data_IF_080809954850
#
_entry.id   IF_080809954850
#
_cell.length_a   1.000
_cell.length_b   1.000
_cell.length_c   1.000
_cell.angle_alpha   90.00
_cell.angle_beta   90.00
_cell.angle_gamma   90.00
#
_symmetry.space_group_name_H-M   'P 1'
#
loop_
_entity.id
_entity.type
_entity.pdbx_description
1 polymer ?
#
# COMPACT_ATOMS: atom_id res chain seq x y z
N UNK A 1 0.89 -3.97 19.00
CA UNK A 1 0.60 -2.87 18.10
C UNK A 1 0.06 -3.10 17.01
N UNK A 2 -0.66 -2.06 16.46
CA UNK A 2 -1.87 -2.48 15.54
C UNK A 2 -1.02 -1.50 13.72
N UNK A 3 -1.26 -2.09 12.44
CA UNK A 3 -0.26 -2.14 12.14
C UNK A 3 -1.24 -1.85 10.49
N UNK A 4 -1.09 -1.13 8.90
CA UNK A 4 -1.73 -0.85 8.25
C UNK A 4 -0.43 -1.24 6.94
N UNK A 5 -0.68 -1.88 6.15
CA UNK A 5 -0.18 -2.09 5.28
C UNK A 5 -0.58 -1.18 3.88
N UNK A 6 0.38 -1.02 3.24
CA UNK A 6 0.17 -0.14 2.06
C UNK A 6 0.87 -0.43 0.86
N UNK A 7 0.28 -1.54 0.00
CA UNK A 7 0.73 -2.16 -1.11
C UNK A 7 0.48 -0.82 -2.22
N UNK A 8 2.18 -0.44 -2.92
CA UNK A 8 2.26 0.45 -3.94
C UNK A 8 2.02 0.21 -5.52
N UNK A 9 1.07 0.29 -6.07
CA UNK A 9 1.69 0.13 -7.61
C UNK A 9 1.70 1.04 -8.52
N UNK A 10 2.65 2.21 -7.86
CA UNK A 10 3.26 3.22 -8.47
C UNK A 10 2.38 4.39 -8.54
N UNK A 11 1.42 4.57 -7.58
CA UNK A 11 0.75 5.67 -7.35
C UNK A 11 1.69 7.53 -7.02
N UNK A 12 1.29 8.39 -7.38
CA UNK A 12 1.95 9.30 -7.06
C UNK A 12 1.54 9.59 -5.68
N UNK A 13 0.74 9.19 -5.50
CA UNK A 13 -0.35 9.68 -3.97
C UNK A 13 0.72 8.76 -2.74
N UNK A 14 1.28 7.70 -3.20
CA UNK A 14 1.09 6.42 -1.79
C UNK A 14 1.94 7.21 -0.67
N UNK A 15 2.58 8.14 -0.70
CA UNK A 15 3.57 8.84 0.21
C UNK A 15 2.45 9.70 1.13
N UNK A 16 1.13 10.61 0.39
CA UNK A 16 0.19 11.61 0.91
C UNK A 16 -0.23 10.32 2.15
N UNK A 17 -0.96 9.07 1.37
CA UNK A 17 -1.55 8.52 2.03
C UNK A 17 -1.32 7.56 3.37
N UNK A 18 0.17 7.47 3.01
CA UNK A 18 1.08 6.83 4.65
C UNK A 18 1.24 8.40 5.78
N UNK A 19 1.26 9.01 5.05
CA UNK A 19 1.00 10.36 5.79
C UNK A 19 0.06 10.68 6.13
N UNK A 20 -1.24 11.00 5.79
CA UNK A 20 -2.53 10.40 6.51
C UNK A 20 -2.58 9.50 7.41
N UNK A 21 -2.56 7.99 6.94
CA UNK A 21 -2.47 6.65 7.79
C UNK A 21 -1.62 7.63 9.38
N UNK A 22 -0.30 7.82 9.48
CA UNK A 22 0.53 8.42 9.94
C UNK A 22 -0.05 9.51 11.33
N UNK A 23 -0.77 10.17 10.92
CA UNK A 23 -1.37 11.37 11.02
C UNK A 23 -2.84 11.25 11.94
N UNK A 24 -3.69 9.95 11.68
CA UNK A 24 -4.26 9.12 12.61
C UNK A 24 -3.80 8.49 13.32
N UNK A 25 -2.48 8.49 13.63
CA UNK A 25 -1.72 7.78 14.88
C UNK A 25 -1.22 6.30 14.76
N UNK A 26 -1.68 6.00 13.68
CA UNK A 26 -1.63 4.36 12.99
C UNK A 26 -0.04 4.09 12.43
N UNK A 27 0.63 3.12 13.07
CA UNK A 27 2.31 2.82 11.97
C UNK A 27 1.88 1.96 10.89
N UNK A 28 2.56 2.24 10.15
CA UNK A 28 2.13 2.38 8.51
C UNK A 28 3.48 1.51 7.87
N UNK A 29 3.50 0.40 6.71
CA UNK A 29 4.72 0.08 6.29
C UNK A 29 4.07 0.51 4.53
N UNK A 30 5.28 0.69 4.04
CA UNK A 30 5.07 1.12 2.11
C UNK A 30 5.82 -0.67 1.85
N UNK A 31 5.31 -0.72 0.92
CA UNK A 31 5.89 -2.69 0.28
C UNK A 31 5.06 -1.98 -1.06
N UNK A 32 6.57 -2.09 -2.18
CA UNK A 32 5.69 -2.78 -3.46
C UNK A 32 4.76 -3.72 -3.56
N UNK A 33 3.52 -3.43 -4.70
CA UNK A 33 2.65 -4.82 -4.70
C UNK A 33 3.21 -6.18 -4.89
N UNK A 34 4.58 -6.18 -5.50
CA UNK A 34 4.82 -7.28 -5.88
C UNK A 34 6.00 -8.24 -4.86
N UNK A 35 5.95 -7.44 -3.83
CA UNK A 35 7.06 -7.98 -2.53
C UNK A 35 6.11 -7.85 -1.32
N UNK A 36 4.87 -8.29 -1.20
CA UNK A 36 4.12 -8.72 0.26
C UNK A 36 4.64 -8.97 1.68
N UNK A 37 5.01 -8.48 2.08
CA UNK A 37 5.66 -9.26 3.16
C UNK A 37 4.84 -9.96 4.39
N UNK A 38 5.47 -10.89 4.48
CA UNK A 38 4.57 -12.17 6.10
C UNK A 38 3.74 -11.57 6.56
N UNK A 39 2.14 -11.76 6.90
CA UNK A 39 0.90 -11.43 7.58
C UNK A 39 1.26 -11.90 9.00
N UNK A 40 1.39 -10.70 9.50
CA UNK A 40 1.88 -10.86 11.32
C UNK A 40 0.74 -10.59 11.99
N UNK A 41 0.54 -10.96 13.41
CA UNK A 41 -0.97 -10.65 13.85
C UNK A 41 -1.35 -8.86 14.34
N UNK A 42 -0.37 -8.28 13.82
CA UNK A 42 -0.55 -6.70 14.31
C UNK A 42 -0.74 -6.05 13.19
N UNK A 43 -1.02 -6.78 11.87
CA UNK A 43 -1.99 -6.41 10.32
C UNK A 43 -2.91 -6.30 10.59
N UNK A 44 -3.33 -5.29 10.82
CA UNK A 44 -4.98 -4.93 10.46
C UNK A 44 -5.54 -4.45 9.68
N UNK A 45 -4.83 -3.96 8.41
CA UNK A 45 -5.72 -3.68 7.47
C UNK A 45 -4.81 -3.07 6.24
N UNK A 46 -4.91 -3.35 4.81
CA UNK A 46 -4.74 -3.39 3.89
C UNK A 46 -4.90 -2.46 3.07
N UNK A 47 -4.08 -0.79 2.56
CA UNK A 47 -4.46 -0.17 1.45
C UNK A 47 -3.46 -0.50 0.08
N UNK A 48 -4.58 -0.84 -0.83
CA UNK A 48 -3.85 -0.93 -2.32
C UNK A 48 -3.44 0.68 -3.24
N UNK A 49 -2.51 0.95 -3.10
CA UNK A 49 -2.21 2.63 -3.93
C UNK A 49 -2.82 2.12 -5.30
N UNK A 50 -3.22 3.62 -5.69
CA UNK A 50 -3.75 3.77 -7.04
C UNK A 50 -2.29 3.18 -8.27
N UNK A 51 -2.74 3.56 -9.22
CA UNK A 51 -1.84 3.48 -10.58
C UNK A 51 -2.06 4.51 -11.24
N UNK A 52 -0.87 4.83 -12.08
CA UNK A 52 -1.45 5.83 -13.61
C UNK A 52 -1.28 4.50 -14.81
N UNK A 53 -1.05 3.36 -14.60
CA UNK A 53 -1.88 2.28 -15.58
C UNK A 53 -2.96 1.57 -15.43
N UNK A 54 -3.75 2.14 -16.57
CA UNK A 54 -5.10 1.14 -16.80
C UNK A 54 -5.00 -0.30 -16.08
N UNK A 55 -6.15 -0.90 -15.48
CA UNK A 55 -5.95 -2.08 -14.77
C UNK A 55 -6.30 -3.02 -15.85
N UNK A 56 -6.85 -2.95 -17.33
CA UNK A 56 -6.86 -3.44 -18.82
C UNK A 56 -5.42 -3.59 -19.71
N UNK A 57 -4.51 -2.66 -19.21
CA UNK A 57 -3.34 -2.48 -20.21
C UNK A 57 -2.33 -3.90 -20.31
N UNK A 58 -1.51 -3.87 -21.01
CA UNK A 58 -1.11 -5.28 -21.37
C UNK A 58 0.32 -5.04 -20.39
N UNK A 59 0.87 -3.81 -19.60
CA UNK A 59 1.75 -3.12 -18.93
C UNK A 59 1.43 -2.78 -17.55
N UNK A 60 -0.04 -3.18 -17.37
CA UNK A 60 -0.75 -2.88 -15.60
C UNK A 60 0.00 -3.68 -14.87
N UNK A 61 0.31 -3.21 -13.54
CA UNK A 61 1.04 -4.07 -12.73
C UNK A 61 -0.06 -4.89 -11.89
N UNK A 62 0.19 -6.24 -12.00
CA UNK A 62 -0.21 -7.01 -11.69
C UNK A 62 -0.35 -7.79 -10.20
N UNK A 63 -1.22 -7.75 -9.26
CA UNK A 63 -0.68 -8.31 -7.97
C UNK A 63 -0.95 -9.61 -7.76
#
# INVERSE_FOLDING_TARGET
MNKILILDFGSQYTQLIARKVREAGVYCEIHPFNKIPPRDAALKGVILSGSPASVTAPDAPQP
#
